data_IF_902951746057
#
_entry.id   IF_902951746057
#
_cell.length_a   1.000
_cell.length_b   1.000
_cell.length_c   1.000
_cell.angle_alpha   90.00
_cell.angle_beta   90.00
_cell.angle_gamma   90.00
#
_symmetry.space_group_name_H-M   'P 1'
#
loop_
_entity.id
_entity.type
_entity.pdbx_description
1 polymer ?
#
# COMPACT_ATOMS: atom_id res chain seq x y z
N UNK A 1 -1.75 28.51 23.68
CA UNK A 1 -2.48 26.64 23.65
C UNK A 1 -2.77 27.21 21.44
N UNK A 2 -3.68 27.86 21.53
CA UNK A 2 -4.24 28.54 20.31
C UNK A 2 -3.55 28.47 18.86
N UNK A 3 -2.37 29.28 19.28
CA UNK A 3 -1.41 30.25 18.34
C UNK A 3 -0.59 28.97 18.01
N UNK A 4 -0.14 27.44 18.80
CA UNK A 4 1.12 26.76 18.49
C UNK A 4 0.54 25.34 17.32
N UNK A 5 -0.64 25.31 17.77
CA UNK A 5 -1.02 23.80 17.14
C UNK A 5 -2.59 24.06 16.41
N UNK A 6 -2.96 25.16 16.58
CA UNK A 6 -4.28 25.64 16.12
C UNK A 6 -6.27 24.98 16.81
N UNK A 7 -5.39 23.85 17.44
CA UNK A 7 -6.50 23.40 18.44
C UNK A 7 -6.96 24.06 20.00
N UNK A 8 -7.89 23.78 20.32
CA UNK A 8 -8.98 24.95 21.45
C UNK A 8 -9.01 23.18 22.42
N UNK A 9 -9.39 23.81 23.54
CA UNK A 9 -9.36 22.86 24.63
C UNK A 9 -11.48 22.52 24.38
N UNK A 10 -11.83 23.81 23.88
CA UNK A 10 -12.85 23.65 23.60
C UNK A 10 -13.81 22.66 22.98
N UNK A 11 -12.76 22.22 21.74
CA UNK A 11 -12.90 21.65 20.59
C UNK A 11 -13.31 20.29 20.89
N UNK A 12 -12.94 19.87 22.05
CA UNK A 12 -12.83 18.51 22.87
C UNK A 12 -14.52 18.25 23.55
N UNK A 13 -15.21 19.23 24.03
CA UNK A 13 -15.98 19.54 24.98
C UNK A 13 -17.46 19.21 24.37
N UNK A 14 -17.62 18.79 22.96
CA UNK A 14 -18.24 18.68 22.63
C UNK A 14 -18.45 17.88 21.45
N UNK A 15 -19.16 16.56 21.14
CA UNK A 15 -19.58 16.11 20.30
C UNK A 15 -19.33 16.39 18.52
N UNK A 16 -19.97 17.47 19.09
CA UNK A 16 -20.49 19.08 17.86
C UNK A 16 -19.15 19.26 17.22
N UNK A 17 -18.40 19.95 18.53
CA UNK A 17 -17.31 20.74 18.38
C UNK A 17 -16.15 19.83 17.79
N UNK A 18 -15.78 18.04 18.31
CA UNK A 18 -15.02 17.55 17.63
C UNK A 18 -15.02 17.33 16.25
N UNK A 19 -16.31 17.20 16.22
CA UNK A 19 -16.38 16.96 14.71
C UNK A 19 -16.41 17.65 13.67
N UNK A 20 -16.35 19.22 14.17
CA UNK A 20 -15.96 20.46 13.20
C UNK A 20 -14.93 20.57 12.97
N UNK A 21 -14.07 19.78 14.38
CA UNK A 21 -12.25 19.96 14.20
C UNK A 21 -11.85 19.24 13.54
N UNK A 22 -12.54 17.94 13.42
CA UNK A 22 -12.11 16.82 12.53
C UNK A 22 -12.16 16.81 10.52
N UNK A 23 -13.00 17.78 10.38
CA UNK A 23 -13.52 17.91 9.32
C UNK A 23 -13.15 19.18 8.49
N UNK A 24 -12.61 20.31 9.29
CA UNK A 24 -12.21 21.09 8.95
C UNK A 24 -11.13 21.04 7.48
N UNK A 25 -11.11 22.19 6.96
CA UNK A 25 -10.44 22.21 5.48
C UNK A 25 -8.80 22.40 6.57
N UNK A 26 -8.04 21.42 6.07
CA UNK A 26 -6.47 21.33 6.24
C UNK A 26 -5.39 21.62 5.14
N UNK A 27 -4.27 21.27 5.31
CA UNK A 27 -3.02 21.93 4.79
C UNK A 27 -3.09 20.24 3.69
N UNK A 28 -3.13 19.97 2.70
CA UNK A 28 -3.06 18.35 2.11
C UNK A 28 -1.55 18.30 2.60
N UNK A 29 -0.40 18.57 2.66
CA UNK A 29 1.12 18.33 2.36
C UNK A 29 1.25 17.41 2.81
N UNK A 30 1.38 16.91 4.14
CA UNK A 30 1.37 15.77 4.69
C UNK A 30 0.54 15.03 4.23
N UNK A 31 0.07 14.56 3.38
CA UNK A 31 -0.96 13.44 2.78
C UNK A 31 -0.07 13.27 1.40
N UNK A 32 0.45 14.48 0.71
CA UNK A 32 1.23 13.99 -0.17
C UNK A 32 2.55 13.61 -0.14
N UNK A 33 3.08 14.06 1.29
CA UNK A 33 4.33 13.75 1.85
C UNK A 33 4.51 11.85 1.95
N UNK A 34 3.51 11.69 2.33
CA UNK A 34 3.06 10.27 3.28
C UNK A 34 3.08 9.56 1.45
N UNK A 35 2.05 9.93 0.76
CA UNK A 35 2.12 9.18 -0.81
C UNK A 35 3.87 9.08 -1.19
N UNK A 36 4.19 10.17 -1.17
CA UNK A 36 5.85 9.99 -2.15
C UNK A 36 6.70 8.88 -1.11
N UNK A 37 6.61 9.10 0.10
CA UNK A 37 7.32 8.32 1.11
C UNK A 37 7.10 6.71 0.77
N UNK A 38 5.94 6.60 1.14
CA UNK A 38 4.94 5.32 0.91
C UNK A 38 5.26 4.52 -0.47
N UNK A 39 5.25 5.11 -1.71
CA UNK A 39 5.87 4.67 -3.21
C UNK A 39 7.16 4.80 -3.41
N UNK A 40 8.46 5.30 -2.65
CA UNK A 40 9.38 5.10 -3.05
C UNK A 40 9.66 3.96 -2.06
N UNK A 41 9.63 3.98 -0.55
CA UNK A 41 9.42 2.46 0.14
C UNK A 41 9.14 1.27 -0.52
N UNK A 42 7.89 1.32 -1.43
CA UNK A 42 7.58 0.56 -2.03
C UNK A 42 8.37 -0.24 -3.15
N UNK A 43 9.27 1.21 -3.76
CA UNK A 43 10.20 0.78 -5.32
C UNK A 43 11.15 0.30 -4.74
N UNK A 44 11.59 0.75 -3.61
CA UNK A 44 13.07 -0.18 -2.50
C UNK A 44 12.41 -1.64 -2.56
N UNK A 45 11.04 -1.73 -1.83
CA UNK A 45 10.56 -3.16 -0.86
C UNK A 45 10.43 -4.32 -1.79
N UNK A 46 9.73 -3.81 -3.30
CA UNK A 46 9.45 -4.99 -4.47
C UNK A 46 10.80 -5.71 -4.70
N UNK A 47 11.34 -4.77 -5.40
CA UNK A 47 13.35 -5.95 -6.09
C UNK A 47 13.78 -6.31 -4.92
N UNK A 48 14.05 -5.76 -3.21
CA UNK A 48 14.51 -6.69 -2.40
C UNK A 48 14.32 -7.69 -1.56
N UNK A 49 12.88 -7.18 -0.85
CA UNK A 49 12.01 -8.72 0.09
C UNK A 49 11.13 -9.08 -0.68
N UNK A 50 10.49 -8.64 -1.31
CA UNK A 50 9.95 -9.40 -2.30
C UNK A 50 10.42 -10.17 -3.56
N UNK A 51 11.50 -9.67 -3.85
CA UNK A 51 12.32 -10.58 -4.88
C UNK A 51 12.10 -11.12 -5.94
N UNK A 52 11.53 -9.61 -6.96
CA UNK A 52 11.72 -9.70 -8.19
C UNK A 52 12.63 -10.06 -8.89
N UNK A 53 14.20 -9.99 -8.28
CA UNK A 53 15.41 -10.62 -8.87
C UNK A 53 15.43 -12.29 -8.34
N UNK A 54 14.84 -12.89 -7.29
CA UNK A 54 14.68 -14.16 -7.35
C UNK A 54 13.74 -15.02 -7.58
N UNK A 55 12.81 -14.41 -7.93
CA UNK A 55 10.96 -15.21 -8.44
C UNK A 55 11.72 -16.53 -8.78
N UNK A 56 12.23 -16.33 -10.09
CA UNK A 56 12.66 -17.79 -10.88
C UNK A 56 13.21 -18.62 -10.02
N UNK A 57 13.66 -18.57 -8.69
CA UNK A 57 14.26 -19.78 -7.38
C UNK A 57 12.95 -19.57 -6.51
N UNK A 58 12.05 -19.15 -6.61
CA UNK A 58 10.49 -19.46 -5.73
C UNK A 58 9.40 -19.75 -6.74
N UNK A 59 9.53 -19.81 -7.58
CA UNK A 59 8.31 -20.44 -8.48
C UNK A 59 8.19 -21.58 -9.21
N UNK A 60 9.96 -22.22 -9.32
CA UNK A 60 9.91 -23.52 -9.93
C UNK A 60 9.30 -24.53 -9.84
N UNK A 61 9.20 -24.56 -8.22
CA UNK A 61 8.83 -26.08 -8.38
C UNK A 61 7.70 -26.24 -7.21
N UNK A 62 6.33 -26.82 -7.77
CA UNK A 62 5.37 -26.97 -7.52
C UNK A 62 5.27 -27.66 -5.92
N UNK A 63 6.04 -28.20 -5.33
CA UNK A 63 6.44 -28.71 -4.06
C UNK A 63 6.37 -28.02 -3.01
N UNK A 64 6.23 -26.69 -2.80
CA UNK A 64 6.06 -25.69 -1.83
C UNK A 64 5.18 -25.36 -1.24
N UNK A 65 3.68 -25.89 -1.35
CA UNK A 65 2.42 -25.54 -0.84
C UNK A 65 2.44 -25.61 0.60
N UNK A 66 2.96 -24.31 1.02
CA UNK A 66 1.81 -23.78 2.32
C UNK A 66 1.17 -22.50 1.85
N UNK A 67 0.42 -22.86 1.28
CA UNK A 67 -0.63 -21.98 0.61
C UNK A 67 -1.53 -21.98 2.19
N UNK A 68 -2.52 -20.18 1.88
CA UNK A 68 -3.63 -20.14 2.85
C UNK A 68 -4.64 -20.72 2.38
N UNK A 69 -5.08 -21.66 3.94
CA UNK A 69 -6.19 -22.73 3.73
C UNK A 69 -7.40 -22.28 3.37
N UNK A 70 -7.49 -20.86 3.64
CA UNK A 70 -8.99 -20.64 3.46
C UNK A 70 -9.32 -19.65 1.67
N UNK A 71 -8.15 -19.79 1.20
CA UNK A 71 -7.92 -18.77 -0.46
C UNK A 71 -7.25 -20.28 -1.35
N UNK A 72 -7.80 -21.52 -0.90
CA UNK A 72 -7.24 -22.38 -2.00
C UNK A 72 -6.90 -22.70 -3.83
N UNK A 73 -8.19 -21.22 -4.12
CA UNK A 73 -8.15 -21.22 -5.36
C UNK A 73 -6.73 -20.07 -6.06
N UNK A 74 -6.16 -19.18 -4.83
CA UNK A 74 -4.88 -18.69 -5.01
C UNK A 74 -3.90 -19.56 -5.34
N UNK A 75 -3.33 -19.97 -6.84
CA UNK A 75 -2.38 -20.34 -7.07
C UNK A 75 -1.37 -19.64 -7.74
N UNK A 76 -0.31 -19.59 -7.63
CA UNK A 76 1.03 -18.95 -8.17
C UNK A 76 0.72 -19.18 -9.70
N UNK A 77 0.57 -18.17 -10.80
CA UNK A 77 1.16 -18.31 -11.98
C UNK A 77 2.77 -19.19 -12.62
N UNK A 78 2.67 -19.64 -13.53
CA UNK A 78 3.98 -19.48 -14.03
C UNK A 78 5.07 -18.63 -13.84
N UNK A 79 6.06 -18.73 -13.81
CA UNK A 79 7.68 -17.45 -12.93
C UNK A 79 7.22 -16.52 -14.03
N UNK A 80 7.58 -16.76 -15.19
CA UNK A 80 7.16 -15.28 -16.10
C UNK A 80 6.45 -14.80 -15.89
N UNK A 81 4.86 -14.99 -15.33
CA UNK A 81 3.69 -14.00 -15.53
C UNK A 81 4.00 -13.27 -13.97
N UNK A 82 4.33 -14.40 -13.23
CA UNK A 82 4.81 -13.80 -11.64
C UNK A 82 5.81 -12.21 -11.68
N UNK A 83 7.03 -12.45 -12.58
CA UNK A 83 7.58 -11.27 -12.97
C UNK A 83 6.96 -10.22 -13.27
N UNK A 84 5.68 -10.53 -14.19
CA UNK A 84 4.94 -9.48 -14.83
C UNK A 84 4.16 -8.74 -14.13
N UNK A 85 3.23 -9.39 -13.14
CA UNK A 85 2.61 -8.87 -12.22
C UNK A 85 3.86 -7.81 -10.73
N UNK A 86 4.93 -8.90 -10.85
CA UNK A 86 5.77 -7.77 -9.66
C UNK A 86 6.06 -6.51 -10.78
N UNK A 87 6.31 -6.48 -11.95
CA UNK A 87 6.53 -5.70 -13.20
C UNK A 87 5.82 -4.41 -12.82
N UNK A 88 3.81 -5.08 -12.96
CA UNK A 88 2.89 -4.26 -12.77
C UNK A 88 2.53 -3.41 -11.36
N UNK A 89 3.02 -4.39 -10.40
CA UNK A 89 3.18 -3.65 -8.69
C UNK A 89 3.80 -2.59 -8.64
N UNK A 90 5.08 -2.33 -9.16
CA UNK A 90 6.36 -1.35 -9.34
C UNK A 90 5.59 -0.38 -10.19
N UNK A 91 5.19 -0.58 -11.28
CA UNK A 91 4.49 0.62 -12.06
C UNK A 91 3.45 1.35 -10.78
N UNK A 92 2.70 0.14 -10.58
CA UNK A 92 1.39 0.88 -9.71
C UNK A 92 2.66 2.25 -8.36
N UNK A 93 3.38 1.40 -7.74
CA UNK A 93 4.00 2.30 -6.48
C UNK A 93 5.08 3.63 -7.24
N UNK A 94 5.45 3.40 -8.68
CA UNK A 94 5.78 4.55 -9.30
C UNK A 94 4.83 5.47 -9.26
N UNK A 95 3.30 4.81 -10.26
CA UNK A 95 2.41 6.33 -10.14
C UNK A 95 2.00 6.53 -9.04
N UNK A 96 1.88 5.78 -7.80
CA UNK A 96 1.50 6.40 -6.67
C UNK A 96 2.54 7.56 -6.06
N UNK A 97 3.95 7.29 -6.24
CA UNK A 97 4.89 8.45 -6.11
C UNK A 97 4.35 10.03 -6.54
N UNK A 98 4.33 9.85 -7.82
CA UNK A 98 4.62 10.49 -8.98
C UNK A 98 2.83 11.43 -9.10
N UNK A 99 1.78 10.51 -7.90
CA UNK A 99 0.55 10.97 -8.46
C UNK A 99 -0.46 10.91 -9.46
N UNK A 100 0.33 10.02 -10.62
CA UNK A 100 0.19 10.06 -12.11
C UNK A 100 -1.40 8.89 -11.69
N UNK A 101 -1.93 9.11 -12.60
CA UNK A 101 -3.32 8.05 -12.76
C UNK A 101 -3.54 7.51 -11.33
N UNK A 102 -3.12 8.71 -10.03
CA UNK A 102 -3.21 8.08 -9.03
C UNK A 102 -4.21 6.84 -8.49
N UNK A 103 -5.64 6.88 -8.71
CA UNK A 103 -6.54 5.95 -8.25
C UNK A 103 -6.29 4.56 -9.07
N UNK A 104 -5.94 4.85 -9.97
CA UNK A 104 -6.03 3.45 -11.10
C UNK A 104 -4.50 2.87 -10.41
N UNK A 105 -3.42 3.65 -10.10
CA UNK A 105 -2.25 2.89 -9.91
C UNK A 105 -2.34 2.58 -8.59
N UNK A 106 -2.87 2.99 -7.34
CA UNK A 106 -3.32 2.89 -6.05
C UNK A 106 -4.25 1.21 -6.04
N UNK A 107 -5.22 1.02 -6.80
CA UNK A 107 -5.84 -0.18 -7.05
C UNK A 107 -5.06 -1.27 -7.76
N UNK A 108 -4.11 -0.81 -8.60
CA UNK A 108 -3.19 -1.52 -9.19
C UNK A 108 -1.98 -2.47 -8.41
N UNK A 109 -1.52 -1.45 -7.59
CA UNK A 109 -0.48 -1.77 -6.60
C UNK A 109 -1.63 -2.87 -5.25
N UNK A 110 -2.45 -2.43 -5.10
CA UNK A 110 -3.27 -3.08 -4.27
C UNK A 110 -3.51 -4.88 -4.46
N UNK A 111 -4.06 -4.68 -5.92
CA UNK A 111 -4.48 -6.07 -5.72
C UNK A 111 -3.28 -6.84 -6.55
N UNK A 112 -2.42 -6.43 -7.02
CA UNK A 112 -1.58 -7.21 -7.04
C UNK A 112 -0.35 -7.49 -6.16
N UNK A 113 -0.33 -6.78 -4.69
CA UNK A 113 -0.16 -6.70 -3.59
C UNK A 113 -0.29 -8.09 -3.15
N UNK A 114 -1.14 -7.88 -2.40
CA UNK A 114 -2.47 -8.60 -2.21
C UNK A 114 -2.38 -10.18 -2.53
N UNK A 115 -2.52 -9.80 -3.75
CA UNK A 115 -2.38 -11.10 -4.65
C UNK A 115 -0.79 -11.45 -4.14
N UNK A 116 0.25 -11.34 -4.33
CA UNK A 116 1.62 -11.76 -4.14
C UNK A 116 1.46 -12.27 -2.07
N UNK A 117 1.14 -10.92 -1.87
CA UNK A 117 1.29 -11.11 -0.06
C UNK A 117 0.53 -12.95 0.10
N UNK A 118 -1.09 -13.24 -0.64
CA UNK A 118 -1.84 -13.86 0.03
C UNK A 118 -1.28 -15.47 -0.53
N UNK A 119 -0.06 -15.72 -1.41
CA UNK A 119 0.14 -16.77 -2.37
C UNK A 119 1.40 -17.64 -1.64
N UNK A 120 1.94 -17.10 -0.32
CA UNK A 120 2.59 -17.58 0.45
C UNK A 120 2.31 -17.26 2.13
N UNK A 121 2.32 -18.15 3.14
CA UNK A 121 2.29 -18.31 4.02
C UNK A 121 3.53 -18.08 4.65
N UNK A 122 4.39 -18.99 4.35
CA UNK A 122 6.18 -18.75 4.97
C UNK A 122 6.22 -17.50 5.25
N UNK A 123 6.29 -16.55 4.29
CA UNK A 123 6.78 -14.80 3.94
C UNK A 123 5.80 -13.99 4.49
N UNK A 124 4.97 -14.47 5.81
CA UNK A 124 3.74 -13.45 6.30
C UNK A 124 4.79 -12.97 7.56
N UNK A 125 4.39 -11.51 7.15
CA UNK A 125 5.32 -10.94 8.39
C UNK A 125 4.32 -9.62 8.93
N UNK A 126 3.75 -9.31 10.16
CA UNK A 126 3.39 -8.10 10.52
C UNK A 126 3.51 -6.60 9.81
N UNK A 127 4.80 -6.71 9.08
CA UNK A 127 6.07 -5.67 8.46
C UNK A 127 5.32 -5.22 6.98
N UNK A 128 5.12 -6.38 6.49
CA UNK A 128 4.24 -6.78 4.84
C UNK A 128 2.73 -6.48 5.05
N UNK A 129 2.17 -6.91 6.25
CA UNK A 129 0.59 -6.98 6.11
C UNK A 129 0.44 -5.34 6.19
N UNK A 130 1.37 -4.53 7.28
CA UNK A 130 1.56 -2.80 7.26
C UNK A 130 1.43 -2.60 6.08
N UNK A 131 2.25 -2.78 5.32
CA UNK A 131 2.28 -2.20 4.03
C UNK A 131 0.98 -2.63 3.25
N UNK A 132 0.31 -3.92 3.21
CA UNK A 132 -0.44 -3.63 2.40
C UNK A 132 -2.00 -3.08 2.69
N UNK A 133 -2.25 -2.74 4.06
CA UNK A 133 -3.11 -1.56 4.51
C UNK A 133 -2.65 -0.26 4.38
N UNK A 134 -1.83 -0.04 4.31
CA UNK A 134 -1.37 1.41 3.92
C UNK A 134 -1.62 1.43 2.19
N UNK A 135 -1.46 0.39 1.62
CA UNK A 135 -1.70 0.70 0.10
C UNK A 135 -2.98 0.75 0.11
N UNK A 136 -3.95 -0.31 0.59
CA UNK A 136 -5.25 -0.57 0.53
C UNK A 136 -5.69 0.95 0.81
N UNK A 137 -5.56 1.80 1.73
CA UNK A 137 -6.19 3.23 2.30
C UNK A 137 -6.14 3.88 1.41
N UNK A 138 -4.66 3.94 0.94
CA UNK A 138 -4.66 5.12 -0.76
C UNK A 138 -5.81 4.82 -1.74
N UNK A 139 -6.56 3.73 -1.93
CA UNK A 139 -7.42 4.03 -2.98
C UNK A 139 -8.49 4.95 -2.44
N UNK A 140 -8.62 4.98 -0.89
CA UNK A 140 -9.64 5.43 -0.54
C UNK A 140 -9.44 7.17 -0.16
N UNK A 141 -7.77 7.76 -0.44
CA UNK A 141 -7.41 8.32 0.35
C UNK A 141 -7.49 9.69 -1.38
N UNK A 142 -7.60 11.28 -1.35
CA UNK A 142 -7.37 11.87 -2.08
C UNK A 142 -6.27 12.82 -2.01
N UNK A 143 -5.29 11.80 -2.15
CA UNK A 143 -3.45 12.17 -1.59
C UNK A 143 -3.43 12.84 -3.27
N UNK A 144 -3.49 13.11 -4.26
CA UNK A 144 -3.55 13.16 -5.59
C UNK A 144 -3.61 14.89 -5.96
N UNK A 145 -4.35 15.53 -5.12
CA UNK A 145 -5.03 17.25 -5.51
C UNK A 145 -3.51 18.21 -4.55
N UNK A 146 -2.36 17.83 -4.11
CA UNK A 146 -1.06 17.88 -3.80
C UNK A 146 -0.09 17.34 -4.53
N UNK A 147 0.98 18.20 -4.90
CA UNK A 147 1.86 17.42 -5.84
C UNK A 147 3.21 17.24 -5.09
#
# INVERSE_FOLDING_TARGET
MRRLFGVEMADFQSWSSFVKLMNRPEDPSSLAAFRILFGILMMLDIPQEHGMSHADLYYPNEDRKCQFPLFNFLAPFRAEYMVVIYFIMFLGAVGITLGLFYRCSAIIFAITYWHIFLLDKTSWNNHSYLYGLLGFQLIFFDAHHYW
#
